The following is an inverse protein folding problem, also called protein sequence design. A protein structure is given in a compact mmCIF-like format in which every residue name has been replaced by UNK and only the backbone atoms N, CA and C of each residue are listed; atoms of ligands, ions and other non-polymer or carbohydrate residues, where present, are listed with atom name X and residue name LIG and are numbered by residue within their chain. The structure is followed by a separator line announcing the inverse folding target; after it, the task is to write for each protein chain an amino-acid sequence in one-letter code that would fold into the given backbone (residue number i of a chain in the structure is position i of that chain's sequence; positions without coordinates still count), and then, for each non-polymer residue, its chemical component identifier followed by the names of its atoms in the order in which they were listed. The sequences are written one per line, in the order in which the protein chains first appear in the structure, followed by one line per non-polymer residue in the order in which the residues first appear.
data_IF_150799055342
#
_entry.id   IF_150799055342
#
_cell.length_a   1.000
_cell.length_b   1.000
_cell.length_c   1.000
_cell.angle_alpha   90.00
_cell.angle_beta   90.00
_cell.angle_gamma   90.00
#
_symmetry.space_group_name_H-M   'P 1'
#
loop_
_entity.id
_entity.type
_entity.pdbx_description
1 polymer ?
#
# COMPACT_ATOMS: atom_id res chain seq x y z
N UNK A 1 65.67 -28.10 -7.88
CA UNK A 1 64.66 -28.89 -8.92
C UNK A 1 64.14 -30.30 -8.79
N UNK A 2 64.23 -30.77 -6.78
CA UNK A 2 63.82 -32.00 -6.59
C UNK A 2 62.19 -32.27 -6.69
N UNK A 3 61.63 -31.30 -6.18
CA UNK A 3 60.00 -31.95 -6.08
C UNK A 3 59.62 -31.62 -7.47
N UNK A 4 59.75 -31.09 -8.89
CA UNK A 4 59.18 -31.04 -10.25
C UNK A 4 59.57 -32.91 -10.18
N UNK A 5 61.06 -33.35 -9.93
CA UNK A 5 61.69 -35.03 -10.36
C UNK A 5 60.61 -35.56 -9.82
N UNK A 6 60.36 -35.54 -8.39
CA UNK A 6 59.45 -36.69 -7.13
C UNK A 6 58.49 -36.18 -8.13
N UNK A 7 57.58 -35.29 -8.83
CA UNK A 7 56.04 -35.11 -8.96
C UNK A 7 55.89 -35.88 -10.44
N UNK A 8 56.77 -36.19 -11.28
CA UNK A 8 56.99 -36.56 -12.46
C UNK A 8 56.85 -38.13 -12.16
N UNK A 9 57.62 -38.87 -11.19
CA UNK A 9 58.14 -40.34 -10.77
C UNK A 9 56.46 -40.39 -10.17
N UNK A 10 56.10 -39.82 -9.56
CA UNK A 10 54.81 -40.07 -8.58
C UNK A 10 53.66 -40.37 -9.65
N UNK A 11 53.59 -39.29 -10.77
CA UNK A 11 52.35 -39.31 -12.11
C UNK A 11 52.23 -40.77 -12.93
N UNK A 12 54.02 -40.94 -13.12
CA UNK A 12 54.29 -42.77 -13.42
C UNK A 12 53.58 -44.01 -13.26
N UNK A 13 53.37 -43.56 -11.90
CA UNK A 13 52.44 -44.47 -11.37
C UNK A 13 51.56 -44.66 -11.03
N UNK A 14 50.25 -43.70 -11.64
CA UNK A 14 48.83 -43.54 -11.73
C UNK A 14 48.55 -44.42 -13.28
N UNK A 15 47.89 -45.25 -12.88
CA UNK A 15 47.32 -45.84 -14.10
C UNK A 15 46.23 -45.62 -14.89
N UNK A 16 46.66 -44.49 -16.35
CA UNK A 16 45.44 -43.88 -17.05
C UNK A 16 44.14 -44.67 -17.15
N UNK A 17 44.11 -45.43 -16.74
CA UNK A 17 42.57 -45.53 -16.75
C UNK A 17 42.05 -45.34 -15.63
N UNK A 18 42.96 -45.14 -14.57
CA UNK A 18 42.04 -44.82 -13.12
C UNK A 18 41.60 -43.16 -13.20
N UNK A 19 42.59 -42.35 -13.86
CA UNK A 19 42.34 -40.98 -14.52
C UNK A 19 41.45 -40.44 -14.89
N UNK A 20 41.31 -41.54 -16.18
CA UNK A 20 40.06 -41.36 -17.05
C UNK A 20 38.66 -41.98 -16.33
N UNK A 21 38.40 -42.31 -15.48
CA UNK A 21 37.52 -43.13 -14.83
C UNK A 21 36.70 -41.81 -13.46
N UNK A 22 37.86 -41.07 -13.06
CA UNK A 22 37.30 -39.87 -12.34
C UNK A 22 36.44 -39.28 -12.90
N UNK A 23 35.74 -38.23 -11.94
CA UNK A 23 34.63 -37.29 -12.55
C UNK A 23 36.04 -35.99 -12.93
N UNK A 24 35.63 -35.48 -14.07
CA UNK A 24 36.42 -34.77 -14.69
C UNK A 24 35.43 -32.60 -13.01
N UNK A 25 36.44 -32.44 -13.09
CA UNK A 25 36.24 -30.80 -11.50
C UNK A 25 35.46 -30.28 -12.57
N UNK A 26 35.83 -30.37 -13.85
CA UNK A 26 34.82 -28.98 -14.40
C UNK A 26 33.19 -29.43 -14.42
N UNK A 27 32.85 -30.52 -14.28
CA UNK A 27 31.76 -31.41 -14.07
C UNK A 27 30.91 -30.84 -13.03
N UNK A 28 31.89 -31.28 -12.20
CA UNK A 28 31.52 -31.16 -10.34
C UNK A 28 31.25 -29.37 -9.92
N UNK A 29 32.42 -28.68 -10.56
CA UNK A 29 31.82 -27.03 -10.55
C UNK A 29 31.06 -26.92 -11.34
N UNK A 30 30.48 -27.46 -12.68
CA UNK A 30 29.04 -26.90 -13.17
C UNK A 30 27.86 -26.94 -12.22
N UNK A 31 27.37 -28.46 -11.29
CA UNK A 31 27.05 -29.18 -10.75
C UNK A 31 26.38 -28.11 -9.91
N UNK A 32 27.69 -27.67 -9.18
CA UNK A 32 27.80 -27.03 -7.61
C UNK A 32 26.66 -25.42 -7.93
N UNK A 33 27.62 -25.04 -9.49
CA UNK A 33 27.30 -23.74 -10.01
C UNK A 33 25.44 -23.36 -10.33
N UNK A 34 25.22 -24.57 -10.97
CA UNK A 34 24.17 -24.75 -10.87
C UNK A 34 22.44 -25.12 -9.76
N UNK A 35 23.06 -25.22 -8.41
CA UNK A 35 22.32 -25.94 -7.71
C UNK A 35 23.07 -24.07 -6.54
N UNK A 36 23.94 -23.32 -6.89
CA UNK A 36 24.13 -22.11 -6.21
C UNK A 36 23.17 -20.80 -6.42
N UNK A 37 22.85 -21.46 -7.74
CA UNK A 37 21.94 -20.16 -8.85
C UNK A 37 20.15 -20.71 -8.62
N UNK A 38 20.00 -22.17 -7.71
CA UNK A 38 18.72 -22.15 -7.31
C UNK A 38 18.48 -21.77 -6.15
N UNK A 39 19.65 -21.88 -5.02
CA UNK A 39 19.59 -21.65 -3.66
C UNK A 39 19.48 -19.93 -3.92
N UNK A 40 20.37 -19.33 -4.61
CA UNK A 40 20.12 -18.16 -4.55
C UNK A 40 18.97 -17.60 -5.05
N UNK A 41 17.72 -17.69 -5.96
CA UNK A 41 16.65 -17.84 -6.47
C UNK A 41 15.78 -17.84 -5.32
N UNK A 42 15.93 -19.47 -4.50
CA UNK A 42 15.19 -19.20 -3.18
C UNK A 42 15.04 -18.59 -2.26
N UNK A 43 16.37 -17.65 -1.72
CA UNK A 43 16.64 -16.71 -1.09
C UNK A 43 15.68 -15.53 -1.54
N UNK A 44 16.02 -15.53 -2.48
CA UNK A 44 14.90 -13.98 -3.39
C UNK A 44 13.57 -14.38 -2.88
N UNK A 45 13.36 -15.40 -3.44
CA UNK A 45 11.93 -15.64 -2.95
C UNK A 45 11.16 -15.29 -1.34
N UNK A 46 11.96 -16.08 -0.72
CA UNK A 46 12.37 -15.85 1.03
C UNK A 46 12.10 -14.21 1.47
N UNK A 47 13.03 -13.60 0.59
CA UNK A 47 13.05 -12.28 1.01
C UNK A 47 11.90 -11.41 0.48
N UNK A 48 11.42 -11.85 -0.58
CA UNK A 48 10.30 -10.71 -1.32
C UNK A 48 8.82 -11.05 -0.26
N UNK A 49 8.99 -12.30 -0.44
CA UNK A 49 7.63 -13.05 0.47
C UNK A 49 7.36 -12.28 2.34
N UNK A 50 8.88 -12.15 2.56
CA UNK A 50 9.37 -11.69 3.79
C UNK A 50 8.86 -9.91 3.85
N UNK A 51 9.21 -9.31 2.83
CA UNK A 51 8.92 -7.76 2.81
C UNK A 51 7.48 -7.83 2.53
N UNK A 52 6.62 -8.81 1.51
CA UNK A 52 5.50 -8.57 1.49
C UNK A 52 4.46 -8.93 2.99
N UNK A 53 5.21 -9.46 3.40
CA UNK A 53 4.34 -9.58 4.80
C UNK A 53 4.67 -8.64 5.74
N UNK A 54 5.72 -8.03 6.09
CA UNK A 54 6.23 -6.73 6.44
C UNK A 54 4.62 -5.57 6.13
N UNK A 55 5.20 -5.25 4.86
CA UNK A 55 3.96 -4.58 4.30
C UNK A 55 2.73 -4.52 4.81
N UNK A 56 2.00 -6.03 4.47
CA UNK A 56 0.48 -6.31 4.72
C UNK A 56 0.54 -6.21 6.47
N UNK A 57 1.10 -6.52 6.97
CA UNK A 57 1.45 -6.25 8.52
C UNK A 57 1.50 -4.92 8.63
N UNK A 58 2.29 -3.77 8.18
CA UNK A 58 2.32 -2.53 8.55
C UNK A 58 0.87 -1.70 8.11
N UNK A 59 0.65 -2.08 6.87
CA UNK A 59 -1.04 -2.18 6.56
C UNK A 59 -1.83 -2.29 7.90
N UNK A 60 -1.82 -3.43 8.30
CA UNK A 60 -2.77 -3.59 8.60
C UNK A 60 -2.65 -2.78 10.31
N UNK A 61 -1.69 -2.83 10.85
CA UNK A 61 -1.46 -1.65 11.66
C UNK A 61 -1.99 -0.06 11.93
N UNK A 62 -1.51 0.49 10.45
CA UNK A 62 -2.13 1.64 9.78
C UNK A 62 -3.48 1.29 10.06
N UNK A 63 -4.34 0.36 9.42
CA UNK A 63 -6.06 0.18 9.63
C UNK A 63 -6.11 0.05 11.27
N UNK A 64 -5.69 -0.19 12.25
CA UNK A 64 -5.91 -0.55 13.41
C UNK A 64 -6.17 0.78 14.43
N UNK A 65 -4.58 1.61 13.86
CA UNK A 65 -4.84 3.02 14.69
C UNK A 65 -5.77 4.26 13.42
N UNK A 66 -6.06 3.64 12.61
CA UNK A 66 -6.91 4.48 11.63
C UNK A 66 -8.14 4.57 12.71
N UNK A 67 -8.77 3.15 12.80
CA UNK A 67 -9.94 2.44 13.68
C UNK A 67 -10.05 2.98 15.01
N UNK A 68 -9.13 3.03 15.72
CA UNK A 68 -9.00 3.82 17.09
C UNK A 68 -9.19 5.18 16.93
N UNK A 69 -8.18 6.07 16.03
CA UNK A 69 -8.87 7.56 15.75
C UNK A 69 -10.05 7.89 15.53
N UNK A 70 -10.81 7.33 14.83
CA UNK A 70 -12.02 7.08 13.66
C UNK A 70 -13.02 7.10 15.16
N UNK A 71 -12.52 5.80 16.30
CA UNK A 71 -13.28 5.76 17.46
C UNK A 71 -12.96 6.89 17.94
N UNK A 72 -12.22 7.52 18.65
CA UNK A 72 -12.77 9.19 19.28
C UNK A 72 -13.39 9.75 18.71
N UNK A 73 -13.59 9.75 17.61
CA UNK A 73 -14.77 10.90 16.78
C UNK A 73 -15.90 9.96 17.16
N UNK A 74 -16.47 9.00 17.25
CA UNK A 74 -17.69 8.51 17.65
C UNK A 74 -17.92 9.31 18.84
N UNK A 75 -18.98 10.45 19.03
CA UNK A 75 -19.29 10.92 20.12
C UNK A 75 -20.70 10.18 20.78
N UNK A 76 -20.89 8.79 20.48
CA UNK A 76 -21.85 7.81 20.93
C UNK A 76 -21.48 7.19 21.94
N UNK A 77 -21.99 7.17 23.09
CA UNK A 77 -22.06 6.36 24.24
C UNK A 77 -22.81 4.86 23.98
N UNK A 78 -22.67 3.82 23.27
CA UNK A 78 -22.89 2.73 23.64
C UNK A 78 -24.48 2.20 23.32
N UNK A 79 -25.31 3.12 22.68
CA UNK A 79 -27.00 2.83 22.57
C UNK A 79 -27.52 3.08 21.17
N UNK A 80 -26.77 3.80 20.17
CA UNK A 80 -27.75 4.30 19.00
C UNK A 80 -27.02 4.37 17.85
N UNK A 81 -27.86 4.14 16.46
CA UNK A 81 -27.10 3.78 15.37
C UNK A 81 -26.55 4.82 14.57
N UNK A 82 -25.98 5.89 15.73
CA UNK A 82 -25.86 7.33 14.87
C UNK A 82 -24.58 7.62 14.91
N UNK A 83 -23.57 6.58 13.55
CA UNK A 83 -22.15 6.88 13.13
C UNK A 83 -22.07 8.30 12.44
N UNK A 84 -20.93 8.95 12.36
CA UNK A 84 -20.92 10.36 11.38
C UNK A 84 -21.57 9.98 9.84
N UNK A 85 -21.08 8.81 9.53
CA UNK A 85 -21.28 7.94 8.18
C UNK A 85 -22.46 7.73 8.01
N UNK A 86 -23.17 7.43 9.42
CA UNK A 86 -25.23 7.12 9.22
C UNK A 86 -25.56 8.19 9.12
N UNK A 87 -25.43 9.76 9.34
CA UNK A 87 -25.79 10.70 9.38
C UNK A 87 -25.64 10.89 7.84
N UNK A 88 -24.44 10.87 7.08
CA UNK A 88 -24.33 11.33 6.09
C UNK A 88 -25.37 10.37 5.05
N UNK A 89 -25.24 9.10 5.40
CA UNK A 89 -25.77 8.07 4.05
C UNK A 89 -27.31 8.24 4.41
N UNK A 90 -27.89 8.96 5.82
CA UNK A 90 -29.44 9.71 5.33
C UNK A 90 -29.49 10.82 4.75
N UNK A 91 -28.60 11.33 3.61
CA UNK A 91 -28.76 12.38 3.39
C UNK A 91 -28.79 12.18 2.22
N UNK A 92 -30.11 12.35 0.99
CA UNK A 92 -30.56 11.80 0.50
C UNK A 92 -29.50 12.67 -1.01
N UNK A 93 -29.42 11.06 -1.86
CA UNK A 93 -28.37 11.70 -3.29
C UNK A 93 -29.06 13.19 -3.83
N UNK A 94 -27.47 13.90 -4.38
CA UNK A 94 -28.31 14.32 -5.26
C UNK A 94 -28.87 14.72 -6.78
N UNK A 95 -30.26 14.93 -6.56
CA UNK A 95 -30.47 15.11 -8.01
C UNK A 95 -29.37 15.76 -9.56
N UNK A 96 -29.30 15.18 -10.62
CA UNK A 96 -28.54 15.06 -11.57
C UNK A 96 -28.73 16.39 -12.12
N UNK A 97 -27.68 17.58 -11.74
CA UNK A 97 -28.10 18.95 -12.38
C UNK A 97 -28.31 19.98 -11.67
N UNK A 98 -28.27 19.61 -10.11
CA UNK A 98 -28.77 20.62 -9.07
C UNK A 98 -27.76 21.18 -9.00
N UNK A 99 -27.17 22.03 -7.25
CA UNK A 99 -26.10 22.82 -7.27
C UNK A 99 -24.75 23.03 -8.28
N UNK A 100 -24.74 22.46 -9.56
CA UNK A 100 -23.94 22.78 -10.22
C UNK A 100 -22.98 23.80 -9.87
N UNK A 101 -24.00 25.28 -10.21
CA UNK A 101 -23.33 26.41 -10.57
C UNK A 101 -22.65 26.99 -9.30
N UNK A 102 -22.92 26.16 -7.56
CA UNK A 102 -22.12 26.51 -6.72
C UNK A 102 -20.59 25.85 -7.17
N UNK A 103 -20.01 24.40 -7.85
CA UNK A 103 -19.06 24.14 -8.45
C UNK A 103 -18.25 25.35 -9.01
N UNK A 104 -18.78 25.82 -10.03
CA UNK A 104 -18.74 26.59 -10.89
C UNK A 104 -18.26 28.05 -10.29
N UNK A 105 -18.76 28.16 -8.81
CA UNK A 105 -18.89 29.72 -8.78
C UNK A 105 -17.64 30.24 -7.83
N UNK A 106 -17.20 31.54 -8.51
CA UNK A 106 -15.58 32.22 -8.36
C UNK A 106 -15.38 32.23 -6.78
N UNK A 107 -16.03 32.44 -5.89
CA UNK A 107 -15.32 32.15 -4.34
C UNK A 107 -15.50 30.63 -4.30
N UNK A 108 -16.09 29.52 -4.78
CA UNK A 108 -15.61 28.41 -4.20
C UNK A 108 -14.46 27.86 -4.90
N UNK A 109 -14.20 28.55 -6.07
CA UNK A 109 -13.02 27.92 -6.96
C UNK A 109 -12.03 28.39 -6.54
N UNK A 110 -12.45 30.13 -6.28
CA UNK A 110 -10.72 30.68 -4.76
C UNK A 110 -10.36 29.81 -4.00
N UNK A 111 -11.53 29.35 -2.79
CA UNK A 111 -11.45 28.85 -1.59
C UNK A 111 -10.57 27.54 -1.89
N UNK A 112 -11.00 26.54 -3.08
CA UNK A 112 -10.14 24.74 -3.35
C UNK A 112 -8.64 25.58 -3.67
N UNK A 113 -8.35 26.47 -4.15
CA UNK A 113 -7.20 26.86 -4.79
C UNK A 113 -5.87 27.58 -3.44
N UNK A 114 -6.72 27.76 -2.62
CA UNK A 114 -5.98 28.35 -1.53
C UNK A 114 -5.67 26.89 -0.50
N UNK A 115 -4.40 27.29 0.08
CA UNK A 115 -3.99 26.04 1.04
C UNK A 115 -4.88 26.11 2.24
N UNK A 116 -5.33 27.04 2.69
CA UNK A 116 -6.21 26.92 3.74
C UNK A 116 -7.12 28.63 4.03
N UNK A 117 -8.26 28.42 4.86
CA UNK A 117 -9.11 29.02 5.40
C UNK A 117 -10.54 28.80 4.75
N UNK A 118 -11.67 29.74 5.58
CA UNK A 118 -13.29 28.82 5.85
C UNK A 118 -13.71 29.21 4.18
N UNK A 119 -14.66 28.32 3.62
CA UNK A 119 -15.62 29.07 3.65
C UNK A 119 -17.26 28.51 3.56
N UNK A 120 -17.75 30.00 3.99
CA UNK A 120 -18.95 29.83 4.97
C UNK A 120 -19.85 29.77 3.28
N UNK A 121 -21.01 28.72 3.83
CA UNK A 121 -21.84 29.13 2.69
C UNK A 121 -23.56 28.95 3.45
N UNK A 122 -24.32 30.01 3.02
CA UNK A 122 -25.80 30.38 3.50
C UNK A 122 -26.68 30.36 2.53
N UNK A 123 -27.81 29.40 3.20
CA UNK A 123 -29.10 29.23 2.17
C UNK A 123 -29.78 28.66 3.34
N UNK A 124 -31.52 28.66 2.56
CA UNK A 124 -32.51 28.53 3.14
C UNK A 124 -32.68 27.61 3.98
N UNK A 125 -33.49 27.02 4.39
CA UNK A 125 -33.69 25.72 5.13
C UNK A 125 -34.79 25.16 3.94
N UNK A 126 -34.21 23.54 4.05
CA UNK A 126 -35.04 23.09 2.27
C UNK A 126 -34.24 23.08 1.10
N UNK A 127 -33.06 24.42 1.29
CA UNK A 127 -32.47 24.52 0.04
C UNK A 127 -31.28 23.53 -0.25
N UNK A 128 -30.86 22.59 -0.01
CA UNK A 128 -30.37 21.35 -0.45
C UNK A 128 -28.94 21.25 0.01
N UNK A 129 -28.46 22.00 1.34
CA UNK A 129 -27.23 22.47 1.75
C UNK A 129 -26.63 21.00 2.21
N UNK A 130 -27.42 20.51 2.86
CA UNK A 130 -26.51 18.48 3.29
C UNK A 130 -26.37 18.07 2.35
N UNK A 131 -27.07 18.19 1.04
CA UNK A 131 -26.54 17.54 -0.53
C UNK A 131 -25.71 17.93 -0.30
N UNK A 132 -25.73 19.28 -1.26
CA UNK A 132 -24.39 19.34 -1.27
C UNK A 132 -22.94 18.89 -0.83
N UNK A 133 -23.30 19.29 0.17
CA UNK A 133 -22.03 18.86 1.54
C UNK A 133 -21.82 17.19 1.14
N UNK A 134 -22.95 16.34 1.64
CA UNK A 134 -22.42 15.21 0.88
C UNK A 134 -21.68 14.82 -0.57
N UNK A 135 -22.69 15.29 -1.66
CA UNK A 135 -21.81 15.60 -2.95
C UNK A 135 -20.39 15.87 -3.41
N UNK A 136 -19.92 17.05 -2.08
CA UNK A 136 -18.60 17.54 -1.57
C UNK A 136 -17.75 16.56 -1.55
N UNK A 137 -18.12 16.01 -0.47
CA UNK A 137 -17.53 14.51 0.32
C UNK A 137 -17.58 13.76 -0.45
N UNK A 138 -18.08 13.32 -1.33
CA UNK A 138 -18.11 12.14 -2.27
C UNK A 138 -17.20 12.33 -3.25
N UNK A 139 -17.43 13.29 -3.97
CA UNK A 139 -17.27 14.17 -5.43
C UNK A 139 -16.56 15.18 -5.95
N UNK A 140 -16.56 16.28 -5.24
CA UNK A 140 -16.25 17.40 -5.14
C UNK A 140 -15.07 17.93 -5.25
N UNK A 141 -14.49 17.54 -4.13
CA UNK A 141 -13.17 17.56 -3.74
C UNK A 141 -11.97 16.54 -3.61
N UNK A 142 -10.59 17.22 -3.70
CA UNK A 142 -10.12 16.21 -3.92
C UNK A 142 -9.30 14.85 -3.28
N UNK A 143 -9.34 13.59 -3.88
CA UNK A 143 -8.92 12.15 -2.94
C UNK A 143 -7.92 12.50 -2.56
N UNK A 144 -7.18 12.99 -2.67
CA UNK A 144 -5.62 13.13 -1.92
C UNK A 144 -4.95 13.46 -0.83
N UNK A 145 -6.89 14.41 -0.45
CA UNK A 145 -7.18 15.18 1.05
C UNK A 145 -8.48 14.27 2.23
N UNK A 146 -7.37 14.51 3.01
CA UNK A 146 -8.38 13.79 4.04
C UNK A 146 -9.47 14.78 4.70
N UNK A 147 -10.50 14.27 4.56
CA UNK A 147 -12.01 15.43 4.71
C UNK A 147 -12.39 14.66 5.73
N UNK A 148 -12.15 15.61 6.59
CA UNK A 148 -13.28 15.32 7.72
C UNK A 148 -15.08 16.21 7.95
N UNK A 149 -15.87 15.72 8.31
CA UNK A 149 -17.50 15.90 7.92
C UNK A 149 -17.97 15.66 9.48
N UNK A 150 -19.15 16.78 9.76
CA UNK A 150 -19.75 16.88 11.06
C UNK A 150 -21.26 17.66 10.27
N UNK A 151 -22.23 16.66 10.41
CA UNK A 151 -23.78 16.55 10.52
C UNK A 151 -23.89 16.63 11.71
N UNK A 152 -24.84 17.83 11.99
CA UNK A 152 -25.28 18.37 13.73
C UNK A 152 -26.99 18.43 12.94
N UNK A 153 -27.51 17.18 13.83
CA UNK A 153 -29.20 17.28 13.84
C UNK A 153 -29.26 17.72 15.35
N UNK A 154 -30.07 18.49 15.56
CA UNK A 154 -31.13 19.19 16.76
C UNK A 154 -31.93 17.46 17.40
#
# INVERSE_FOLDING_TARGET
MVAAAYAKDLLRQIPPNKVKAERRIGDILSEIAEEHRDVAREYYNIAKEQLQAQKDLAKAKLSEKEQECHQLFYLTTSSKDSTYEGYKEQVEERVKGICLWFLKHKHFQRWLKQDSGPLLVTADPGCGKSVLAKYLIDHGLPQSTTICYFFFKD
#
